data_IF_445560615022
#
_entry.id   IF_445560615022
#
_cell.length_a   1.000
_cell.length_b   1.000
_cell.length_c   1.000
_cell.angle_alpha   90.00
_cell.angle_beta   90.00
_cell.angle_gamma   90.00
#
_symmetry.space_group_name_H-M   'P 1'
#
loop_
_entity.id
_entity.type
_entity.pdbx_description
1 polymer ?
#
# COMPACT_ATOMS: atom_id res chain seq x y z
N UNK A 1 -1.54 9.35 -29.36
CA UNK A 1 -1.54 10.90 -28.91
C UNK A 1 -2.28 10.99 -27.89
N UNK A 2 -1.81 11.76 -26.87
CA UNK A 2 -2.66 11.83 -25.58
C UNK A 2 -3.91 12.83 -25.61
N UNK A 3 -5.65 12.53 -25.66
CA UNK A 3 -6.41 13.77 -25.24
C UNK A 3 -6.28 14.54 -24.44
N UNK A 4 -6.70 15.25 -24.71
CA UNK A 4 -7.30 16.15 -22.92
C UNK A 4 -7.92 15.32 -22.05
N UNK A 5 -7.85 16.05 -20.76
CA UNK A 5 -8.51 14.66 -19.47
C UNK A 5 -10.34 14.40 -20.01
N UNK A 6 -10.37 13.70 -19.95
CA UNK A 6 -11.73 13.63 -20.05
C UNK A 6 -12.66 14.38 -18.78
N UNK A 7 -12.02 14.58 -17.50
CA UNK A 7 -12.81 14.88 -16.44
C UNK A 7 -11.34 15.38 -15.76
N UNK A 8 -11.55 16.79 -14.69
CA UNK A 8 -10.94 16.98 -13.72
C UNK A 8 -11.47 17.01 -12.48
N UNK A 9 -10.98 16.58 -12.05
CA UNK A 9 -11.30 16.60 -10.39
C UNK A 9 -10.72 17.36 -9.40
N UNK A 10 -11.79 17.91 -8.97
CA UNK A 10 -11.16 19.32 -7.60
C UNK A 10 -10.75 18.52 -6.27
N UNK A 11 -10.04 18.36 -5.36
CA UNK A 11 -9.91 17.65 -4.59
C UNK A 11 -9.80 18.44 -3.47
N UNK A 12 -10.58 19.00 -2.70
CA UNK A 12 -10.65 20.15 -1.90
C UNK A 12 -11.11 19.91 -0.65
N UNK A 13 -10.37 19.71 0.81
CA UNK A 13 -10.69 19.51 1.95
C UNK A 13 -10.98 21.07 2.89
N UNK A 14 -12.12 21.31 3.52
CA UNK A 14 -12.87 22.03 4.20
C UNK A 14 -12.03 23.75 3.27
N UNK A 15 -12.50 23.69 2.06
CA UNK A 15 -11.87 25.09 1.38
C UNK A 15 -10.48 25.20 1.04
N UNK A 16 -9.81 24.16 1.34
CA UNK A 16 -8.39 23.97 0.65
C UNK A 16 -8.08 23.18 0.13
N UNK A 17 -7.11 23.59 -0.84
CA UNK A 17 -6.71 22.69 -2.14
C UNK A 17 -5.97 21.06 -1.29
N UNK A 18 -6.13 20.43 -1.83
CA UNK A 18 -5.27 19.02 -1.15
C UNK A 18 -4.20 18.84 -2.10
N UNK A 19 -2.74 18.68 -1.34
CA UNK A 19 -1.69 18.48 -2.09
C UNK A 19 -1.67 16.64 -2.20
N UNK A 20 -1.81 16.13 -3.69
CA UNK A 20 -1.62 15.17 -3.70
C UNK A 20 -0.24 14.53 -3.79
N UNK A 21 0.28 13.62 -3.12
CA UNK A 21 1.25 12.89 -3.10
C UNK A 21 1.75 11.75 -3.93
N UNK A 22 0.68 10.68 -3.56
CA UNK A 22 0.56 9.24 -4.37
C UNK A 22 -0.60 9.31 -4.62
N UNK A 23 -0.78 8.53 -5.62
CA UNK A 23 -2.45 7.98 -5.85
C UNK A 23 -2.17 6.31 -5.94
N UNK A 24 -3.17 5.59 -5.61
CA UNK A 24 -3.51 4.14 -6.12
C UNK A 24 -5.17 3.85 -6.69
N UNK A 25 -5.13 3.24 -7.78
CA UNK A 25 -6.36 2.49 -7.99
C UNK A 25 -6.64 1.07 -7.26
N UNK A 26 -7.68 0.88 -6.73
CA UNK A 26 -7.75 -0.73 -6.20
C UNK A 26 -8.38 -1.27 -7.79
N UNK A 27 -7.46 -2.56 -7.64
CA UNK A 27 -7.87 -3.44 -9.14
C UNK A 27 -9.72 -3.88 -9.39
N UNK A 28 -9.93 -3.23 -10.68
CA UNK A 28 -11.13 -3.42 -10.93
C UNK A 28 -11.71 -2.49 -10.29
N UNK A 29 -11.35 -1.85 -9.83
CA UNK A 29 -12.41 -0.19 -9.60
C UNK A 29 -12.27 0.70 -10.98
N UNK A 30 -13.31 1.66 -11.03
CA UNK A 30 -13.01 2.21 -12.01
C UNK A 30 -13.36 3.93 -11.59
N UNK A 31 -14.36 3.82 -10.41
CA UNK A 31 -14.98 4.90 -10.37
C UNK A 31 -13.95 5.49 -8.74
N UNK A 32 -13.54 4.44 -7.85
CA UNK A 32 -13.16 4.85 -6.58
C UNK A 32 -11.37 5.03 -6.86
N UNK A 33 -11.11 5.25 -6.06
CA UNK A 33 -9.19 5.70 -6.22
C UNK A 33 -9.03 6.31 -4.52
N UNK A 34 -7.54 5.64 -4.10
CA UNK A 34 -6.95 6.54 -3.05
C UNK A 34 -5.22 7.79 -3.34
N UNK A 35 -5.53 8.59 -2.43
CA UNK A 35 -4.42 9.57 -2.53
C UNK A 35 -3.81 9.73 -1.75
N UNK A 36 -2.73 9.73 -1.47
CA UNK A 36 -1.78 9.87 -0.02
C UNK A 36 -1.39 11.81 -0.10
N UNK A 37 -1.66 12.37 0.74
CA UNK A 37 -1.43 13.56 0.93
C UNK A 37 -0.27 13.80 1.78
N UNK A 38 0.09 15.28 1.57
CA UNK A 38 1.36 16.05 2.29
C UNK A 38 0.65 16.29 3.87
N UNK A 39 -0.63 16.24 3.99
CA UNK A 39 -1.16 16.35 5.43
C UNK A 39 -1.31 14.86 5.99
N UNK A 40 -0.55 14.12 6.02
CA UNK A 40 -0.48 12.57 6.89
C UNK A 40 -1.56 11.89 6.62
N UNK A 41 -2.95 12.24 5.51
CA UNK A 41 -4.02 11.34 5.66
C UNK A 41 -3.82 11.01 3.92
N UNK A 42 -4.90 9.71 4.69
CA UNK A 42 -4.88 8.63 2.85
C UNK A 42 -6.55 9.23 2.90
N UNK A 43 -7.17 9.74 1.59
CA UNK A 43 -7.87 9.79 1.33
C UNK A 43 -8.96 8.72 0.63
N UNK A 44 -10.35 8.49 0.76
CA UNK A 44 -10.72 8.12 -0.66
C UNK A 44 -11.82 9.05 -1.75
N UNK A 45 -11.25 8.42 -2.97
CA UNK A 45 -11.93 9.80 -4.11
C UNK A 45 -12.51 9.17 -5.15
N UNK A 46 -13.77 10.10 -5.36
CA UNK A 46 -14.36 9.29 -6.69
C UNK A 46 -14.38 10.33 -7.89
N UNK A 47 -14.24 9.46 -9.02
CA UNK A 47 -14.48 10.08 -10.64
C UNK A 47 -15.48 11.08 -10.43
N UNK A 48 -16.39 10.24 -10.15
CA UNK A 48 -18.10 10.20 -10.68
C UNK A 48 -18.69 10.11 -9.07
N UNK A 49 -19.43 11.43 -8.76
CA UNK A 49 -20.52 11.30 -7.49
C UNK A 49 -21.62 11.34 -8.53
N UNK A 50 -22.58 11.19 -7.60
CA UNK A 50 -24.25 11.08 -7.91
C UNK A 50 -24.88 12.36 -7.71
N UNK A 51 -24.14 13.09 -7.17
CA UNK A 51 -24.81 14.88 -6.91
C UNK A 51 -23.92 15.60 -7.91
N UNK A 52 -24.65 16.52 -8.14
CA UNK A 52 -23.49 17.62 -8.31
C UNK A 52 -22.79 18.81 -7.97
N UNK A 53 -23.39 18.40 -6.58
CA UNK A 53 -22.38 18.93 -5.53
C UNK A 53 -22.11 18.50 -4.35
N UNK A 54 -21.93 16.97 -4.59
CA UNK A 54 -21.03 15.92 -3.74
C UNK A 54 -19.66 16.05 -3.80
N UNK A 55 -19.08 16.32 -2.77
CA UNK A 55 -17.30 16.66 -3.04
C UNK A 55 -16.83 15.16 -3.43
N UNK A 56 -16.11 15.29 -4.30
CA UNK A 56 -15.50 13.92 -4.78
C UNK A 56 -14.85 13.23 -4.28
N UNK A 57 -13.91 14.31 -2.76
CA UNK A 57 -13.28 12.99 -1.58
C UNK A 57 -14.53 12.53 -0.53
N UNK A 58 -14.31 11.38 -0.58
CA UNK A 58 -15.10 10.49 0.44
C UNK A 58 -14.36 10.84 1.99
N UNK A 59 -14.23 8.94 2.07
CA UNK A 59 -13.64 8.90 3.82
C UNK A 59 -11.87 9.34 4.11
N UNK A 60 -11.92 9.76 5.25
CA UNK A 60 -10.28 9.64 5.54
C UNK A 60 -9.95 8.70 6.18
N UNK A 61 -8.72 8.43 6.16
CA UNK A 61 -7.86 7.51 7.35
C UNK A 61 -7.11 8.36 7.94
N UNK A 62 -6.98 8.46 9.21
CA UNK A 62 -5.85 9.06 9.60
C UNK A 62 -4.38 7.96 10.50
N UNK A 63 -3.44 8.41 10.70
CA UNK A 63 -2.88 7.24 11.56
C UNK A 63 -0.92 7.86 11.22
N UNK A 64 -0.96 7.80 10.36
CA UNK A 64 0.24 8.48 9.65
C UNK A 64 0.49 9.99 10.75
N UNK A 65 1.73 10.39 10.69
CA UNK A 65 2.18 11.72 11.10
C UNK A 65 2.83 12.57 10.38
N UNK A 66 3.61 12.14 9.08
CA UNK A 66 4.15 12.71 7.89
C UNK A 66 3.56 12.58 6.53
N UNK A 67 3.84 13.37 5.22
CA UNK A 67 3.88 12.94 4.29
C UNK A 67 3.23 11.63 3.47
N UNK A 68 2.01 11.42 3.12
CA UNK A 68 2.22 9.87 2.76
C UNK A 68 3.15 9.79 1.08
N UNK A 69 4.25 8.80 0.84
CA UNK A 69 4.97 8.45 0.59
C UNK A 69 4.95 7.62 -0.89
N UNK A 70 4.01 6.67 -0.48
CA UNK A 70 3.63 5.55 -1.53
C UNK A 70 2.10 4.98 -0.61
N UNK A 71 1.31 4.50 -1.89
CA UNK A 71 0.23 3.87 -1.74
C UNK A 71 0.11 2.60 -2.83
N UNK A 72 -0.36 1.77 -2.11
CA UNK A 72 -0.50 0.02 -3.28
C UNK A 72 -1.55 -0.69 -2.74
N UNK A 73 -2.41 -0.76 -3.32
CA UNK A 73 -3.65 -1.94 -3.22
C UNK A 73 -3.19 -3.57 -3.27
N UNK A 74 -4.03 -3.85 -2.34
CA UNK A 74 -3.52 -5.16 -2.59
C UNK A 74 -4.19 -5.81 -3.75
N UNK A 75 -3.26 -6.46 -5.10
CA UNK A 75 -3.45 -7.55 -5.82
C UNK A 75 -5.03 -8.27 -5.93
N UNK A 76 -5.59 -8.57 -6.67
CA UNK A 76 -6.57 -9.82 -6.38
C UNK A 76 -5.93 -10.47 -7.14
N UNK A 77 -5.90 -11.50 -5.81
CA UNK A 77 -4.87 -12.65 -6.46
C UNK A 77 -5.66 -14.05 -6.65
N UNK A 78 -5.52 -14.48 -7.42
CA UNK A 78 -6.39 -15.57 -8.27
C UNK A 78 -7.79 -15.68 -8.99
N UNK A 79 -7.60 -14.41 -9.27
CA UNK A 79 -9.36 -13.79 -9.61
C UNK A 79 -10.69 -13.98 -8.35
N UNK A 80 -10.37 -14.47 -7.54
CA UNK A 80 -10.79 -14.44 -6.03
C UNK A 80 -10.87 -13.08 -5.42
N UNK A 81 -11.85 -12.67 -4.77
CA UNK A 81 -12.59 -11.18 -4.17
C UNK A 81 -12.74 -12.05 -3.08
N UNK A 82 -11.17 -11.91 -2.53
CA UNK A 82 -11.13 -12.40 -0.82
C UNK A 82 -10.99 -10.78 -0.49
N UNK A 83 -11.68 -10.82 1.27
CA UNK A 83 -11.60 -9.61 2.10
C UNK A 83 -10.08 -8.87 1.57
N UNK A 84 -9.07 -9.77 1.53
CA UNK A 84 -7.74 -9.17 1.16
C UNK A 84 -7.61 -8.05 0.36
N UNK A 85 -8.45 -8.73 -0.69
CA UNK A 85 -8.38 -7.68 -2.10
C UNK A 85 -8.93 -6.26 -1.70
N UNK A 86 -9.35 -6.18 -0.67
CA UNK A 86 -9.79 -4.38 0.00
C UNK A 86 -8.10 -3.60 0.82
N UNK A 87 -7.40 -4.30 0.86
CA UNK A 87 -6.20 -3.80 1.44
C UNK A 87 -5.50 -2.63 1.02
N UNK A 88 -5.04 -1.72 1.46
CA UNK A 88 -4.12 -0.74 1.26
C UNK A 88 -2.79 -0.68 2.21
N UNK A 89 -1.24 -0.38 1.90
CA UNK A 89 -0.48 -0.62 1.89
C UNK A 89 -0.03 0.80 2.09
N UNK A 90 0.36 1.44 2.45
CA UNK A 90 1.16 2.92 2.53
C UNK A 90 2.60 3.14 3.39
N UNK A 91 3.34 3.79 3.23
CA UNK A 91 4.53 4.53 3.75
C UNK A 91 4.24 5.91 3.91
N UNK A 92 5.14 6.54 4.74
CA UNK A 92 4.96 7.86 5.23
C UNK A 92 6.60 8.63 5.57
N UNK A 93 6.54 10.08 5.37
CA UNK A 93 7.98 10.28 5.81
C UNK A 93 7.90 10.59 7.46
N UNK A 94 6.86 10.32 8.11
CA UNK A 94 7.33 9.87 9.61
C UNK A 94 7.83 8.40 9.81
N UNK A 95 8.52 8.17 8.79
CA UNK A 95 9.28 6.72 8.99
C UNK A 95 8.35 5.36 9.52
N UNK A 96 6.81 5.55 9.00
CA UNK A 96 5.81 5.04 9.21
C UNK A 96 5.45 3.88 8.37
N UNK A 97 5.03 2.68 8.70
CA UNK A 97 4.46 1.20 7.51
C UNK A 97 3.39 1.53 7.84
N UNK A 98 1.86 1.60 7.31
CA UNK A 98 0.58 1.23 7.68
C UNK A 98 0.06 0.33 6.57
N UNK A 99 -0.23 -0.90 7.38
CA UNK A 99 -1.28 -1.96 6.39
C UNK A 99 -3.04 -1.27 6.65
N UNK A 100 -3.95 -0.93 5.71
CA UNK A 100 -5.43 0.00 6.00
C UNK A 100 -6.27 -1.19 5.40
N UNK A 101 -7.49 -1.42 6.23
CA UNK A 101 -8.59 -1.95 5.38
C UNK A 101 -9.85 -0.72 5.18
N UNK A 102 -9.84 -0.21 3.96
CA UNK A 102 -10.61 1.14 3.87
C UNK A 102 -12.56 0.72 4.32
N UNK A 103 -12.82 -0.67 3.56
CA UNK A 103 -13.91 -0.88 3.90
C UNK A 103 -14.63 -1.05 5.09
N UNK A 104 -13.46 -1.43 6.36
CA UNK A 104 -13.82 -1.99 7.61
C UNK A 104 -13.54 -0.99 8.57
N UNK A 105 -12.80 -0.13 8.37
CA UNK A 105 -11.82 0.74 10.20
C UNK A 105 -11.23 1.64 8.86
N UNK A 106 -11.45 2.65 9.78
CA UNK A 106 -10.75 4.01 9.73
C UNK A 106 -9.37 4.25 10.11
N UNK A 107 -8.93 3.54 10.93
CA UNK A 107 -7.74 3.50 11.57
C UNK A 107 -7.04 2.37 10.74
N UNK A 108 -5.97 2.33 10.84
CA UNK A 108 -4.55 0.68 10.42
C UNK A 108 -4.97 -0.20 11.23
N UNK A 109 -5.04 -1.46 10.23
CA UNK A 109 -4.83 -2.79 10.52
C UNK A 109 -3.58 -3.12 11.61
N UNK A 110 -2.56 -2.05 11.17
CA UNK A 110 -1.15 -2.10 11.36
C UNK A 110 -0.42 -1.13 11.13
N UNK A 111 0.20 -0.53 12.22
CA UNK A 111 1.18 0.62 11.97
C UNK A 111 2.59 0.47 12.27
N UNK A 112 3.30 0.33 11.56
CA UNK A 112 4.37 -0.01 12.24
C UNK A 112 5.40 1.40 12.39
N UNK A 113 6.21 1.68 13.59
CA UNK A 113 6.88 3.06 13.87
C UNK A 113 7.97 2.26 13.18
N UNK A 114 8.95 2.70 11.76
CA UNK A 114 10.25 2.37 11.98
C UNK A 114 11.61 3.21 12.49
N UNK A 115 12.63 2.26 12.21
CA UNK A 115 13.48 3.06 12.63
C UNK A 115 14.42 4.08 11.90
N UNK A 116 14.14 3.81 10.87
CA UNK A 116 14.37 4.69 9.02
C UNK A 116 12.83 4.64 8.35
N UNK A 117 13.41 6.09 7.47
CA UNK A 117 12.01 6.10 6.72
C UNK A 117 12.13 5.31 5.25
N UNK A 118 10.55 4.89 5.33
CA UNK A 118 10.35 3.62 4.24
C UNK A 118 9.68 4.49 3.10
N UNK A 119 10.52 4.79 1.48
CA UNK A 119 10.29 4.87 0.73
C UNK A 119 9.27 4.35 -0.40
N UNK A 120 8.87 3.07 -0.66
CA UNK A 120 8.07 2.57 -1.26
C UNK A 120 7.68 1.04 -0.20
N UNK A 121 6.92 1.05 -1.01
CA UNK A 121 6.02 -0.49 -0.29
C UNK A 121 5.22 -1.18 -1.28
N UNK A 122 5.55 -2.74 -1.55
CA UNK A 122 4.87 -3.26 -2.63
C UNK A 122 3.71 -4.76 -2.01
N UNK A 123 2.23 -4.89 -2.36
CA UNK A 123 2.54 -6.26 -2.24
C UNK A 123 2.81 -7.65 -3.01
N UNK A 124 2.72 -8.37 -2.39
CA UNK A 124 3.17 -9.32 -3.71
C UNK A 124 1.94 -9.40 -4.52
N UNK A 125 2.42 -10.26 -5.83
CA UNK A 125 0.97 -10.43 -6.60
C UNK A 125 0.85 -11.50 -6.40
N UNK A 126 1.39 -12.74 -5.50
CA UNK A 126 0.95 -13.76 -5.71
C UNK A 126 0.74 -14.44 -4.14
N UNK A 127 0.76 -13.41 -2.89
CA UNK A 127 0.84 -14.27 -1.91
C UNK A 127 0.18 -13.10 -1.18
N UNK A 128 -0.99 -13.56 -0.40
CA UNK A 128 -1.92 -12.69 -0.05
C UNK A 128 -1.36 -11.67 1.05
N UNK A 129 -0.84 -12.16 2.06
CA UNK A 129 -0.40 -11.99 3.28
C UNK A 129 1.38 -11.19 3.46
N UNK A 130 1.89 -11.12 2.13
CA UNK A 130 2.97 -11.04 1.98
C UNK A 130 3.26 -9.47 1.11
N UNK A 131 4.11 -8.65 1.34
CA UNK A 131 4.37 -7.13 0.86
C UNK A 131 5.88 -7.17 1.53
N UNK A 132 6.47 -6.36 0.59
CA UNK A 132 8.05 -5.77 0.26
C UNK A 132 8.33 -4.25 0.78
N UNK A 133 8.93 -3.66 1.48
CA UNK A 133 9.25 -2.12 1.59
C UNK A 133 10.74 -2.50 1.71
N UNK A 134 11.09 -1.15 1.17
CA UNK A 134 12.53 -0.22 1.12
C UNK A 134 12.12 0.91 1.93
N UNK A 135 13.56 1.07 2.60
CA UNK A 135 14.20 1.83 3.24
C UNK A 135 15.35 2.70 2.79
N UNK A 136 15.72 3.67 3.89
CA UNK A 136 16.33 4.96 3.25
C UNK A 136 18.22 4.21 3.75
N UNK A 137 17.96 3.15 4.48
CA UNK A 137 19.05 2.52 4.91
C UNK A 137 19.52 1.45 4.12
N UNK A 138 19.02 1.45 2.95
CA UNK A 138 19.31 0.45 1.80
C UNK A 138 18.97 -0.77 2.45
N UNK A 139 18.02 -1.06 2.72
CA UNK A 139 17.65 -2.62 3.80
C UNK A 139 15.86 -2.67 2.34
N UNK A 140 15.98 -4.21 2.23
CA UNK A 140 14.81 -4.39 2.17
C UNK A 140 14.00 -5.54 3.16
N UNK A 141 12.93 -5.30 3.38
CA UNK A 141 12.21 -5.60 4.33
C UNK A 141 10.94 -6.92 3.86
N UNK A 142 11.04 -7.64 4.10
CA UNK A 142 10.20 -9.16 3.26
C UNK A 142 8.67 -8.78 5.08
N UNK A 143 7.70 -8.54 5.02
CA UNK A 143 6.54 -8.85 5.66
C UNK A 143 5.55 -9.77 5.63
N UNK A 144 5.55 -10.89 6.42
CA UNK A 144 3.91 -11.83 6.05
C UNK A 144 2.93 -11.47 7.02
N UNK A 145 2.09 -10.94 7.43
CA UNK A 145 1.14 -10.19 8.23
C UNK A 145 0.12 -11.09 8.40
N UNK A 146 0.22 -12.59 8.07
CA UNK A 146 -0.76 -13.71 8.36
C UNK A 146 0.41 -14.40 9.48
N UNK A 147 1.86 -14.15 9.47
CA UNK A 147 2.10 -15.02 10.75
C UNK A 147 2.81 -13.98 11.66
N UNK A 148 3.46 -12.54 10.98
CA UNK A 148 3.60 -11.42 12.21
C UNK A 148 3.58 -10.24 11.60
N UNK A 149 3.04 -9.42 12.82
CA UNK A 149 2.95 -8.30 12.62
C UNK A 149 3.76 -6.74 13.33
N UNK A 150 4.35 -7.43 13.81
CA UNK A 150 5.53 -6.52 14.89
C UNK A 150 7.11 -6.30 14.23
N UNK A 151 7.10 -7.86 13.49
CA UNK A 151 8.95 -7.42 12.92
C UNK A 151 8.59 -8.25 11.21
N UNK A 152 9.43 -7.70 10.56
CA UNK A 152 9.69 -8.14 9.27
C UNK A 152 10.32 -9.33 9.34
N UNK A 153 9.51 -10.19 8.49
CA UNK A 153 10.17 -12.14 8.16
C UNK A 153 11.65 -11.82 7.84
N UNK A 154 11.82 -11.21 7.16
CA UNK A 154 13.19 -11.35 6.35
C UNK A 154 14.13 -9.56 6.19
N UNK A 155 14.77 -9.51 7.11
CA UNK A 155 15.30 -8.34 6.29
C UNK A 155 17.05 -8.59 5.14
N UNK A 156 17.25 -7.45 4.26
CA UNK A 156 17.79 -7.59 3.66
C UNK A 156 19.17 -6.55 2.99
N UNK A 157 20.35 -6.48 3.64
CA UNK A 157 20.98 -5.59 3.33
C UNK A 157 21.49 -5.17 2.38
N UNK A 158 20.57 -4.94 1.39
CA UNK A 158 20.50 -4.80 -0.14
C UNK A 158 21.69 -3.61 -1.10
N UNK A 159 21.72 -2.47 -0.42
CA UNK A 159 22.66 -1.60 -0.45
C UNK A 159 23.07 -0.70 0.74
N UNK A 160 24.29 0.11 0.49
CA UNK A 160 24.92 0.78 1.45
C UNK A 160 24.19 2.50 1.42
N UNK A 161 22.83 2.79 0.48
CA UNK A 161 22.44 3.83 -0.30
C UNK A 161 21.26 3.76 -0.19
N UNK A 162 20.61 4.27 0.10
CA UNK A 162 18.85 4.63 0.38
C UNK A 162 18.15 3.88 -0.90
N UNK A 163 17.30 3.21 -0.87
CA UNK A 163 16.50 2.43 -2.26
C UNK A 163 15.00 3.64 -2.26
N UNK A 164 14.91 3.69 -3.12
CA UNK A 164 13.46 4.78 -3.46
C UNK A 164 12.41 4.17 -3.98
N UNK A 165 12.54 2.84 -5.13
CA UNK A 165 11.65 1.97 -5.49
C UNK A 165 11.73 0.86 -5.23
N UNK A 166 11.02 0.17 -4.88
CA UNK A 166 10.97 -1.77 -5.03
C UNK A 166 9.49 -2.07 -6.23
N UNK A 167 9.60 -3.00 -6.74
CA UNK A 167 8.72 -3.94 -7.73
C UNK A 167 9.02 -5.14 -7.42
N UNK A 168 7.90 -5.86 -7.58
CA UNK A 168 7.66 -7.16 -7.86
C UNK A 168 7.58 -7.64 -9.10
N UNK A 169 8.52 -8.82 -9.66
CA UNK A 169 7.97 -9.36 -10.71
C UNK A 169 6.38 -9.93 -10.92
N UNK A 170 5.86 -10.16 -12.36
CA UNK A 170 4.21 -10.56 -11.87
C UNK A 170 4.38 -12.34 -11.68
N UNK A 171 5.09 -12.74 -11.75
CA UNK A 171 5.24 -14.16 -10.63
C UNK A 171 5.44 -14.19 -9.53
N UNK A 172 5.82 -13.01 -8.34
CA UNK A 172 6.21 -13.52 -7.82
C UNK A 172 7.71 -13.76 -6.71
N UNK A 173 8.65 -14.20 -7.86
CA UNK A 173 9.59 -14.67 -7.89
C UNK A 173 10.57 -14.20 -7.63
N UNK A 174 10.67 -12.36 -8.12
CA UNK A 174 11.87 -11.69 -8.28
C UNK A 174 11.51 -10.12 -7.91
N UNK A 175 12.50 -9.80 -6.93
CA UNK A 175 12.04 -8.25 -6.54
C UNK A 175 13.20 -7.33 -7.42
N UNK A 176 12.95 -6.28 -7.66
CA UNK A 176 13.78 -5.16 -8.57
C UNK A 176 13.49 -4.20 -7.39
N UNK A 177 14.73 -3.40 -6.87
CA UNK A 177 14.99 -2.10 -6.40
C UNK A 177 15.79 -1.28 -6.97
N UNK A 178 15.58 0.15 -6.91
CA UNK A 178 16.29 1.29 -7.45
C UNK A 178 16.59 2.10 -6.11
N UNK A 179 17.92 1.92 -6.33
CA UNK A 179 18.62 2.98 -5.12
C UNK A 179 18.98 4.18 -5.87
N UNK A 180 19.17 5.42 -4.97
CA UNK A 180 19.26 6.81 -5.24
C UNK A 180 20.30 7.21 -6.04
N UNK A 181 21.33 6.07 -6.63
CA UNK A 181 22.22 6.31 -7.09
C UNK A 181 22.11 6.26 -8.82
N UNK A 182 20.70 5.66 -9.19
CA UNK A 182 20.24 5.42 -10.51
C UNK A 182 20.64 4.03 -10.65
N UNK A 183 20.94 2.95 -9.76
CA UNK A 183 21.43 1.69 -9.58
C UNK A 183 20.33 0.78 -9.59
N UNK A 184 20.46 -0.28 -10.59
CA UNK A 184 19.04 -0.89 -10.42
C UNK A 184 19.66 -2.23 -9.95
N UNK A 185 19.06 -3.57 -8.80
CA UNK A 185 19.53 -4.45 -8.86
C UNK A 185 17.92 -5.64 -8.67
N UNK A 186 18.52 -6.82 -9.06
CA UNK A 186 17.62 -7.64 -9.28
C UNK A 186 17.64 -9.05 -8.12
N UNK A 187 16.21 -9.04 -7.57
CA UNK A 187 16.62 -10.07 -6.23
C UNK A 187 15.73 -11.55 -6.71
N UNK A 188 16.42 -12.94 -6.76
CA UNK A 188 15.39 -13.93 -6.49
C UNK A 188 14.82 -13.99 -5.02
N UNK A 189 13.42 -14.03 -4.97
CA UNK A 189 13.00 -13.87 -3.81
C UNK A 189 12.70 -15.72 -3.44
N UNK A 190 12.75 -16.25 -1.94
CA UNK A 190 12.69 -17.21 -1.75
C UNK A 190 10.95 -17.85 -1.58
N UNK A 191 11.18 -19.30 -1.60
CA UNK A 191 9.60 -20.26 -2.08
C UNK A 191 8.71 -19.58 -0.99
N UNK A 192 9.09 -19.48 0.84
CA UNK A 192 8.36 -19.35 1.65
C UNK A 192 7.00 -18.10 1.09
N UNK A 193 8.00 -16.61 0.43
CA UNK A 193 7.29 -15.47 0.01
C UNK A 193 6.33 -15.47 -1.25
N UNK A 194 6.67 -16.35 -1.78
CA UNK A 194 5.88 -16.23 -3.36
C UNK A 194 4.65 -17.72 -3.42
N UNK A 195 4.73 -18.57 -2.60
CA UNK A 195 3.74 -19.17 -2.25
C UNK A 195 3.19 -19.97 -0.95
N UNK A 196 1.71 -19.32 -1.41
CA UNK A 196 1.50 -20.08 0.55
C UNK A 196 0.46 -20.92 0.33
N UNK A 197 -0.46 -21.11 1.35
CA UNK A 197 -1.08 -22.09 1.99
C UNK A 197 -2.35 -21.39 2.04
N UNK A 198 -3.70 -22.19 2.51
CA UNK A 198 -4.96 -21.55 2.46
C UNK A 198 -5.06 -21.08 3.61
N UNK A 199 -4.69 -21.77 4.68
CA UNK A 199 -4.54 -21.86 6.07
C UNK A 199 -3.95 -19.97 6.40
N UNK A 200 -3.02 -19.35 5.50
CA UNK A 200 -2.16 -18.01 5.14
C UNK A 200 -3.90 -17.15 4.98
N UNK A 201 -4.15 -17.85 4.10
CA UNK A 201 -5.52 -16.41 3.43
C UNK A 201 -6.80 -16.78 4.63
N UNK A 202 -6.58 -17.90 5.17
CA UNK A 202 -7.60 -18.04 6.52
C UNK A 202 -7.21 -17.32 7.53
N UNK A 203 -6.12 -17.21 7.94
CA UNK A 203 -5.50 -16.49 9.04
C UNK A 203 -5.49 -15.09 9.06
N UNK A 204 -5.08 -14.72 7.63
CA UNK A 204 -5.50 -12.50 7.09
C UNK A 204 -6.76 -12.68 7.15
N UNK A 205 -7.60 -13.27 6.49
CA UNK A 205 -9.16 -13.51 6.91
C UNK A 205 -9.63 -12.81 7.78
N UNK A 206 -9.05 -13.57 8.84
CA UNK A 206 -9.97 -14.07 10.58
C UNK A 206 -8.92 -12.08 11.27
N UNK A 207 -8.04 -12.15 10.61
CA UNK A 207 -7.47 -10.56 11.22
C UNK A 207 -8.10 -9.46 10.86
N UNK A 208 -8.50 -9.51 9.44
CA UNK A 208 -8.98 -8.17 8.71
C UNK A 208 -10.41 -8.42 9.05
N UNK A 209 -11.21 -9.32 9.54
CA UNK A 209 -12.32 -9.28 10.55
C UNK A 209 -12.76 -8.36 11.67
N UNK A 210 -13.70 -7.39 11.96
CA UNK A 210 -13.76 -6.88 13.25
C UNK A 210 -13.75 -7.89 14.20
N UNK A 211 -13.17 -7.94 15.30
CA UNK A 211 -13.92 -8.79 16.56
C UNK A 211 -15.13 -8.27 17.07
N UNK A 212 -16.03 -8.96 16.21
CA UNK A 212 -17.49 -8.71 16.72
C UNK A 212 -18.69 -9.26 16.03
N UNK A 213 -18.26 -9.77 14.71
CA UNK A 213 -19.00 -10.12 13.24
C UNK A 213 -18.83 -11.58 13.66
N UNK A 214 -19.52 -12.31 14.18
CA UNK A 214 -19.92 -13.71 13.74
C UNK A 214 -21.17 -14.16 13.43
#
# INVERSE_FOLDING_TARGET
MMKEPQKKVYLTSNTNELPVHCIDFPEGETNKFYIGSEDSNIYQAKIHTKKQNEDNIGDKYTGHKGTILSLHHHPTINERKSEASGLLLSTAADWGLGVWHPKTRKNPLMLVDGEVEYYDAQWSPVHPSVFAACNGSGQIELWDIAKETEEARARIDADKRALNKIRWSHDGKRLLTGNSHGVVKLYNVDKEFYQYREEDLTKLERMIKPAGLR
#
